data_IF_327204214930
#
_entry.id   IF_327204214930
#
_cell.length_a   1.000
_cell.length_b   1.000
_cell.length_c   1.000
_cell.angle_alpha   90.00
_cell.angle_beta   90.00
_cell.angle_gamma   90.00
#
_symmetry.space_group_name_H-M   'P 1'
#
loop_
_entity.id
_entity.type
_entity.pdbx_description
1 polymer ?
#
# COMPACT_ATOMS: atom_id res chain seq x y z
N UNK A 1 -14.47 -23.71 -5.83
CA UNK A 1 -14.16 -22.24 -5.01
C UNK A 1 -13.09 -21.45 -6.03
N UNK A 2 -13.73 -20.40 -6.43
CA UNK A 2 -13.38 -19.13 -7.35
C UNK A 2 -11.82 -18.65 -6.50
N UNK A 3 -10.53 -19.37 -7.10
CA UNK A 3 -9.60 -18.05 -6.47
C UNK A 3 -9.17 -16.93 -6.99
N UNK A 4 -9.83 -16.28 -6.17
CA UNK A 4 -9.63 -14.45 -6.96
C UNK A 4 -8.46 -14.37 -6.92
N UNK A 5 -7.85 -14.07 -7.75
CA UNK A 5 -6.45 -13.42 -8.08
C UNK A 5 -6.39 -11.99 -7.84
N UNK A 6 -7.08 -11.16 -7.10
CA UNK A 6 -7.42 -9.80 -7.13
C UNK A 6 -7.94 -9.20 -5.94
N UNK A 7 -8.35 -8.80 -4.98
CA UNK A 7 -9.01 -8.41 -4.22
C UNK A 7 -8.28 -6.63 -4.12
N UNK A 8 -10.44 -6.03 -4.04
CA UNK A 8 -10.18 -4.53 -3.97
C UNK A 8 -10.92 -4.28 -2.83
N UNK A 9 -10.29 -3.40 -1.73
CA UNK A 9 -10.63 -3.09 -0.64
C UNK A 9 -10.78 -1.44 -0.64
N UNK A 10 -11.73 -1.00 0.33
CA UNK A 10 -11.99 0.95 0.33
C UNK A 10 -12.31 1.00 1.48
N UNK A 11 -11.95 2.17 2.29
CA UNK A 11 -11.93 2.20 3.97
C UNK A 11 -12.09 1.48 4.61
N UNK A 12 -10.61 0.93 4.58
CA UNK A 12 -10.42 -0.34 5.55
C UNK A 12 -9.29 0.43 6.40
N UNK A 13 -9.65 -0.59 8.14
CA UNK A 13 -8.63 -0.27 8.75
C UNK A 13 -7.92 -1.64 8.72
N UNK A 14 -6.66 -1.68 8.58
CA UNK A 14 -6.02 -3.21 8.36
C UNK A 14 -5.24 -2.93 9.50
N UNK A 15 -4.84 -4.11 10.15
CA UNK A 15 -3.39 -4.55 10.95
C UNK A 15 -2.50 -5.39 10.24
N UNK A 16 -1.10 -5.06 10.58
CA UNK A 16 0.17 -6.04 10.11
C UNK A 16 -0.69 -7.44 9.95
N UNK A 17 -1.39 -8.01 10.99
CA UNK A 17 -1.99 -9.42 11.08
C UNK A 17 -2.81 -9.53 9.73
N UNK A 18 -4.11 -8.00 9.81
CA UNK A 18 -4.58 -8.48 8.68
C UNK A 18 -4.08 -8.94 7.12
N UNK A 19 -3.06 -8.14 6.86
CA UNK A 19 -1.98 -7.95 5.74
C UNK A 19 -1.46 -9.77 5.58
N UNK A 20 -1.44 -10.21 6.52
CA UNK A 20 -0.28 -11.26 6.76
C UNK A 20 -1.42 -12.79 6.65
N UNK A 21 -2.40 -12.11 7.30
CA UNK A 21 -3.94 -13.05 7.43
C UNK A 21 -4.37 -13.25 5.88
N UNK A 22 -4.29 -12.59 4.95
CA UNK A 22 -4.80 -12.05 3.64
C UNK A 22 -3.85 -12.98 2.73
N UNK A 23 -2.90 -12.67 2.90
CA UNK A 23 -1.71 -13.51 1.86
C UNK A 23 -1.76 -14.94 2.23
N UNK A 24 -1.82 -15.43 3.56
CA UNK A 24 -1.61 -16.77 3.83
C UNK A 24 -2.70 -17.68 3.55
N UNK A 25 -3.88 -16.58 3.89
CA UNK A 25 -5.21 -17.60 2.97
C UNK A 25 -5.89 -17.86 1.98
N UNK A 26 -4.71 -16.53 0.71
CA UNK A 26 -5.08 -16.24 -0.11
C UNK A 26 -3.50 -16.79 -1.71
N UNK A 27 -3.08 -17.79 -1.71
CA UNK A 27 -1.83 -18.30 -2.07
C UNK A 27 -1.92 -18.21 -3.40
N UNK A 28 -2.99 -17.84 -4.41
CA UNK A 28 -2.61 -16.90 -5.40
C UNK A 28 -2.94 -15.95 -6.15
N UNK A 29 -2.78 -14.79 -4.45
CA UNK A 29 -3.31 -13.17 -4.98
C UNK A 29 -2.01 -13.07 -5.55
N UNK A 30 -2.39 -12.14 -7.02
CA UNK A 30 -1.52 -11.51 -7.70
C UNK A 30 -1.34 -10.13 -7.87
N UNK A 31 -2.64 -9.55 -7.24
CA UNK A 31 -3.05 -8.24 -7.01
C UNK A 31 -3.58 -7.69 -6.15
N UNK A 32 -3.18 -6.55 -4.89
CA UNK A 32 -3.97 -6.02 -4.09
C UNK A 32 -4.05 -4.58 -4.76
N UNK A 33 -5.48 -4.27 -4.24
CA UNK A 33 -6.25 -2.48 -4.58
C UNK A 33 -6.37 -2.27 -3.21
N UNK A 34 -6.17 -1.55 -2.73
CA UNK A 34 -6.27 -0.87 -1.44
C UNK A 34 -6.49 0.86 -1.50
N UNK A 35 -7.61 1.31 -1.02
CA UNK A 35 -8.06 2.54 -1.43
C UNK A 35 -8.68 3.00 0.35
N UNK A 36 -7.96 4.42 0.56
CA UNK A 36 -8.16 4.62 2.05
C UNK A 36 -7.69 4.24 3.14
N UNK A 37 -6.99 3.22 3.24
CA UNK A 37 -6.49 2.51 4.07
C UNK A 37 -5.62 3.15 5.32
N UNK A 38 -6.00 2.54 6.78
CA UNK A 38 -5.31 3.08 7.74
C UNK A 38 -5.18 1.96 9.06
N UNK A 39 -4.40 2.19 9.57
CA UNK A 39 -4.21 1.09 10.91
C UNK A 39 -2.90 0.32 11.13
N UNK A 40 -1.79 0.66 10.24
CA UNK A 40 -0.38 0.24 10.12
C UNK A 40 0.29 1.24 9.69
N UNK A 41 1.57 1.15 9.91
CA UNK A 41 3.11 1.59 9.89
C UNK A 41 4.02 0.96 8.70
N UNK A 42 3.59 -0.51 8.55
CA UNK A 42 4.54 -1.46 8.02
C UNK A 42 3.42 -2.02 6.93
N UNK A 43 3.59 -2.54 5.98
CA UNK A 43 3.47 -3.35 5.34
C UNK A 43 3.97 -4.34 4.41
N UNK A 44 4.30 -5.71 5.25
CA UNK A 44 4.89 -6.82 4.80
C UNK A 44 4.21 -8.04 4.08
N UNK A 45 4.72 -7.42 2.22
CA UNK A 45 4.16 -8.60 1.15
C UNK A 45 5.32 -9.23 0.87
N UNK A 46 5.77 -10.39 1.66
CA UNK A 46 6.14 -11.60 0.88
C UNK A 46 6.14 -12.59 -0.19
N UNK A 47 5.11 -12.43 -0.20
CA UNK A 47 4.27 -13.74 -1.21
C UNK A 47 5.02 -13.75 -2.41
N UNK A 48 5.38 -15.05 -3.34
CA UNK A 48 6.15 -14.71 -4.49
C UNK A 48 5.45 -14.69 -5.53
N UNK A 49 3.64 -14.71 -5.08
CA UNK A 49 2.48 -14.96 -6.31
C UNK A 49 2.20 -13.38 -6.48
N UNK A 50 2.45 -12.55 -5.30
CA UNK A 50 1.77 -10.97 -5.17
C UNK A 50 2.77 -10.30 -6.25
N UNK A 51 2.12 -9.62 -7.53
CA UNK A 51 2.41 -8.57 -8.39
C UNK A 51 2.66 -7.35 -8.70
N UNK A 52 1.37 -7.30 -8.10
CA UNK A 52 0.85 -5.97 -8.52
C UNK A 52 0.65 -5.45 -6.85
N UNK A 53 0.76 -4.24 -6.70
CA UNK A 53 0.05 -3.46 -5.91
C UNK A 53 -0.22 -2.07 -6.16
N UNK A 54 -1.23 -1.64 -5.88
CA UNK A 54 -1.79 -0.48 -6.02
C UNK A 54 -2.74 0.45 -4.96
N UNK A 55 -2.61 1.30 -4.29
CA UNK A 55 -2.52 1.60 -2.98
C UNK A 55 -2.98 3.48 -3.50
N UNK A 56 -4.18 3.60 -2.53
CA UNK A 56 -4.29 5.27 -2.74
C UNK A 56 -4.73 5.59 -1.56
N UNK A 57 -3.19 6.17 -0.76
CA UNK A 57 -3.89 6.93 0.50
C UNK A 57 -5.05 8.30 0.43
N UNK A 58 -5.61 8.06 1.68
CA UNK A 58 -6.36 9.19 1.49
C UNK A 58 -5.96 10.14 3.31
N UNK A 59 -5.15 11.15 3.52
CA UNK A 59 -4.27 11.68 4.63
C UNK A 59 -5.83 12.51 5.36
N UNK A 60 -6.79 12.59 5.57
CA UNK A 60 -7.77 13.24 6.13
C UNK A 60 -7.72 13.57 7.84
N UNK A 61 -6.46 12.83 8.47
CA UNK A 61 -6.82 13.30 10.02
C UNK A 61 -5.56 14.12 10.33
N UNK A 62 -5.33 14.73 11.43
CA UNK A 62 -4.69 15.78 11.89
C UNK A 62 -3.64 15.09 12.78
N UNK A 63 -3.65 13.08 12.72
CA UNK A 63 -2.32 13.00 13.11
C UNK A 63 -1.23 13.15 12.35
N UNK A 64 -0.03 13.26 13.62
CA UNK A 64 1.25 13.60 13.25
C UNK A 64 2.64 12.98 12.47
N UNK A 65 1.80 11.62 12.48
CA UNK A 65 3.33 10.78 11.25
C UNK A 65 2.78 9.36 11.18
N UNK A 66 2.25 9.99 9.82
CA UNK A 66 1.52 9.30 8.89
C UNK A 66 2.51 8.74 7.71
N UNK A 67 3.91 7.96 8.30
CA UNK A 67 4.80 6.90 8.08
C UNK A 67 4.25 5.67 7.84
N UNK A 68 4.87 5.23 6.55
CA UNK A 68 4.63 3.91 5.67
C UNK A 68 5.34 3.43 5.42
N UNK A 69 5.62 2.44 5.89
CA UNK A 69 6.82 1.23 4.96
C UNK A 69 6.17 0.30 4.31
N UNK A 70 7.00 -0.10 3.05
CA UNK A 70 6.26 -1.18 2.40
C UNK A 70 7.39 -2.19 2.10
N UNK A 71 7.58 -3.11 2.95
CA UNK A 71 8.24 -4.50 2.48
C UNK A 71 7.74 -5.24 1.24
N UNK A 72 8.79 -5.36 0.25
CA UNK A 72 7.81 -6.27 -0.57
C UNK A 72 9.30 -6.56 -2.20
N UNK A 73 9.39 -7.69 -1.34
CA UNK A 73 10.98 -8.38 -2.07
C UNK A 73 10.39 -8.82 -3.60
N UNK A 74 9.07 -9.40 -4.04
CA UNK A 74 9.07 -10.29 -5.25
C UNK A 74 7.81 -9.42 -5.94
N UNK A 75 7.42 -7.85 -5.82
CA UNK A 75 6.53 -6.69 -6.08
C UNK A 75 7.25 -6.60 -7.56
N UNK A 76 6.77 -6.55 -8.17
CA UNK A 76 7.05 -5.95 -9.49
C UNK A 76 6.49 -4.21 -9.66
N UNK A 77 5.04 -4.75 -9.20
CA UNK A 77 4.61 -2.93 -9.79
C UNK A 77 4.29 -2.33 -8.74
N UNK A 78 4.54 -1.24 -8.37
CA UNK A 78 3.82 -0.61 -7.35
C UNK A 78 3.14 0.69 -8.20
N UNK A 79 1.77 1.01 -7.52
CA UNK A 79 1.26 2.17 -8.23
C UNK A 79 0.76 2.95 -6.68
N UNK A 80 1.10 4.12 -6.23
CA UNK A 80 0.68 5.00 -5.15
C UNK A 80 0.18 6.37 -5.63
N UNK A 81 -0.76 6.57 -5.29
CA UNK A 81 -1.70 8.13 -5.12
C UNK A 81 -1.96 8.18 -4.32
N UNK A 82 -1.58 9.54 -3.55
CA UNK A 82 -2.16 10.34 -2.52
C UNK A 82 -1.37 11.62 -2.05
N UNK A 83 -1.92 12.34 -1.25
CA UNK A 83 -1.54 13.85 -0.95
C UNK A 83 -0.39 13.67 -0.19
N UNK A 84 0.84 14.41 -0.47
CA UNK A 84 2.16 14.34 -0.09
C UNK A 84 2.00 15.08 1.74
N UNK A 85 0.59 15.99 2.22
CA UNK A 85 0.51 16.18 3.19
C UNK A 85 0.49 15.13 4.56
N UNK A 86 1.75 14.68 4.77
CA UNK A 86 2.48 14.35 6.12
C UNK A 86 2.83 12.90 5.47
N UNK A 87 2.56 12.81 4.35
CA UNK A 87 3.17 10.78 4.07
C UNK A 87 4.37 10.73 4.18
N UNK A 88 5.13 10.52 4.58
CA UNK A 88 6.46 9.83 4.83
C UNK A 88 6.59 8.27 4.45
N UNK A 89 6.44 7.87 3.15
CA UNK A 89 6.34 6.61 2.17
C UNK A 89 7.93 6.00 2.54
N UNK A 90 8.15 4.72 2.33
CA UNK A 90 10.00 4.22 2.50
C UNK A 90 9.40 2.95 1.90
N UNK A 91 10.08 2.52 0.68
CA UNK A 91 10.01 1.35 -0.07
C UNK A 91 11.37 0.68 0.41
N UNK A 92 10.98 -0.82 1.36
CA UNK A 92 12.03 -1.57 1.84
C UNK A 92 12.48 -3.07 1.03
N UNK A 93 13.50 -3.33 0.59
CA UNK A 93 13.53 -4.87 0.03
C UNK A 93 12.70 -4.47 -1.35
N UNK A 94 12.90 -4.18 -2.39
CA UNK A 94 12.18 -4.38 -3.45
C UNK A 94 12.72 -4.82 -4.94
N UNK A 95 13.81 -5.69 -4.36
CA UNK A 95 14.58 -6.25 -5.13
C UNK A 95 14.15 -6.33 -6.35
N UNK A 96 13.15 -7.22 -6.42
CA UNK A 96 12.31 -7.46 -7.64
C UNK A 96 10.68 -6.49 -8.68
N UNK A 97 11.33 -5.13 -8.07
CA UNK A 97 10.46 -4.18 -8.98
C UNK A 97 10.72 -3.55 -10.12
N UNK A 98 10.07 -3.81 -10.98
CA UNK A 98 9.78 -3.48 -12.43
C UNK A 98 9.96 -1.66 -13.10
N UNK A 99 8.70 -1.93 -12.36
CA UNK A 99 8.06 -0.51 -12.08
C UNK A 99 7.48 0.51 -10.83
N UNK A 100 7.33 1.47 -10.97
CA UNK A 100 7.13 2.24 -9.76
C UNK A 100 6.34 3.57 -10.28
N UNK A 101 5.24 3.94 -9.67
CA UNK A 101 4.30 4.97 -10.30
C UNK A 101 4.11 5.72 -9.05
N UNK A 102 4.76 6.59 -8.35
CA UNK A 102 4.52 7.54 -7.40
C UNK A 102 3.30 8.73 -7.71
N UNK A 103 2.49 9.02 -7.58
CA UNK A 103 1.30 10.07 -8.03
C UNK A 103 0.56 10.49 -6.43
N UNK A 104 1.55 12.06 -6.57
CA UNK A 104 1.19 13.23 -5.64
C UNK A 104 0.28 14.68 -5.53
N UNK A 105 -0.90 14.72 -5.11
CA UNK A 105 -1.23 15.88 -5.02
C UNK A 105 -0.27 17.03 -4.02
N UNK A 106 -0.09 18.15 -4.77
CA UNK A 106 1.18 19.28 -3.86
C UNK A 106 0.23 20.26 -3.89
N UNK A 107 -0.26 20.58 -2.73
CA UNK A 107 -0.67 21.58 -2.35
C UNK A 107 0.09 22.84 -2.24
N UNK A 108 -0.14 24.30 -3.12
CA UNK A 108 0.74 24.68 -2.28
C UNK A 108 -0.01 25.78 -1.52
N UNK A 109 0.29 26.16 0.08
CA UNK A 109 -0.06 26.83 0.78
C UNK A 109 0.75 28.13 1.13
N UNK A 110 -0.43 29.17 0.84
CA UNK A 110 0.39 30.28 0.63
C UNK A 110 -0.09 31.04 1.99
N UNK A 111 1.36 31.05 2.93
CA UNK A 111 1.84 32.04 3.59
C UNK A 111 0.72 33.22 4.16
N UNK A 112 -0.24 33.06 4.95
CA UNK A 112 -0.83 33.75 5.31
C UNK A 112 -0.46 35.26 6.24
#
# INVERSE_FOLDING_TARGET
>A
MKVSKSIKSKWIVLSNDHIVNLLLGCLALETIELSCFKGFSRMELRSSKLKRLNSISYNNDEEIDHSLEIVAPYLHHLETLGSLHGLKCRLVDISSMVNTKLMFDITCIKDM
#
